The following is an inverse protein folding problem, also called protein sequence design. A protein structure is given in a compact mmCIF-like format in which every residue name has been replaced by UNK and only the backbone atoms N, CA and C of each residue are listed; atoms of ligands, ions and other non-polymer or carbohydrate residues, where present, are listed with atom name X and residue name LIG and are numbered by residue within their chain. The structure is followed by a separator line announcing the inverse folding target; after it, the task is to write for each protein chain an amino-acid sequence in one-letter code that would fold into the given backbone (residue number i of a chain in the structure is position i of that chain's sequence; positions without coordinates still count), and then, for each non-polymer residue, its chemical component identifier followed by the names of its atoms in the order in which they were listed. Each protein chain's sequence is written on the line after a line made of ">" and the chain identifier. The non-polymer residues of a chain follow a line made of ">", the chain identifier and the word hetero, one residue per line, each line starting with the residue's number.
data_IF_998441909767
#
_entry.id   IF_998441909767
#
_cell.length_a   1.000
_cell.length_b   1.000
_cell.length_c   1.000
_cell.angle_alpha   90.00
_cell.angle_beta   90.00
_cell.angle_gamma   90.00
#
_symmetry.space_group_name_H-M   'P 1'
#
loop_
_entity.id
_entity.type
_entity.pdbx_description
1 polymer ?
#
# COMPACT_ATOMS: atom_id res chain seq x y z
N UNK A 1 16.71 -26.92 -3.38
CA UNK A 1 17.20 -25.12 -3.92
C UNK A 1 16.55 -24.61 -4.78
N UNK A 2 16.03 -25.21 -6.07
CA UNK A 2 14.94 -24.44 -7.20
C UNK A 2 13.65 -24.13 -6.42
N UNK A 3 12.99 -24.90 -5.24
CA UNK A 3 11.57 -24.51 -4.82
C UNK A 3 11.54 -23.10 -4.24
N UNK A 4 12.52 -22.43 -3.88
CA UNK A 4 12.81 -21.09 -3.42
C UNK A 4 13.06 -20.14 -3.84
N UNK A 5 13.61 -20.40 -5.37
CA UNK A 5 13.70 -19.45 -5.96
C UNK A 5 12.79 -18.85 -6.97
N UNK A 6 11.79 -19.65 -7.35
CA UNK A 6 11.24 -19.07 -7.88
C UNK A 6 9.66 -18.07 -6.97
N UNK A 7 8.93 -18.50 -5.88
CA UNK A 7 9.06 -17.05 -4.77
C UNK A 7 9.45 -16.19 -4.67
N UNK A 8 10.90 -15.94 -5.49
CA UNK A 8 11.80 -14.60 -4.66
C UNK A 8 11.58 -13.97 -5.90
N UNK A 9 11.90 -14.72 -7.64
CA UNK A 9 11.94 -13.53 -8.26
C UNK A 9 10.38 -13.52 -8.63
N UNK A 10 9.31 -13.80 -8.51
CA UNK A 10 8.15 -13.65 -8.70
C UNK A 10 8.00 -12.61 -7.81
N UNK A 11 7.94 -12.32 -6.42
CA UNK A 11 7.58 -11.39 -5.58
C UNK A 11 8.95 -9.75 -6.16
N UNK A 12 9.76 -9.83 -6.48
CA UNK A 12 10.70 -9.23 -6.98
C UNK A 12 9.97 -8.92 -8.56
N UNK A 13 9.55 -9.45 -9.35
CA UNK A 13 9.14 -8.96 -10.53
C UNK A 13 7.46 -8.37 -10.12
N UNK A 14 6.76 -8.44 -9.43
CA UNK A 14 5.21 -8.33 -9.09
C UNK A 14 5.80 -6.69 -8.26
N UNK A 15 7.01 -6.96 -6.95
CA UNK A 15 7.15 -5.56 -6.40
C UNK A 15 7.49 -4.51 -7.29
N UNK A 16 8.41 -4.65 -7.85
CA UNK A 16 9.05 -3.92 -9.84
C UNK A 16 8.11 -3.34 -10.31
N UNK A 17 7.23 -4.25 -10.74
CA UNK A 17 6.30 -4.15 -11.73
C UNK A 17 5.38 -3.34 -11.14
N UNK A 18 4.97 -3.10 -10.23
CA UNK A 18 3.86 -2.48 -9.49
C UNK A 18 4.37 -0.80 -9.02
N UNK A 19 5.51 -1.24 -8.76
CA UNK A 19 6.13 0.47 -8.74
C UNK A 19 6.37 1.03 -9.91
N UNK A 20 7.01 0.46 -10.40
CA UNK A 20 7.06 0.93 -11.98
C UNK A 20 6.13 1.22 -12.50
N UNK A 21 4.48 0.82 -12.66
CA UNK A 21 3.42 0.96 -12.91
C UNK A 21 2.86 2.55 -11.78
N UNK A 22 3.06 2.16 -10.89
CA UNK A 22 2.64 3.59 -10.00
C UNK A 22 3.61 4.75 -10.18
N UNK A 23 4.56 4.81 -10.64
CA UNK A 23 5.33 5.74 -11.24
C UNK A 23 4.65 6.29 -12.90
N UNK A 24 4.58 5.05 -13.41
CA UNK A 24 4.12 5.69 -14.78
C UNK A 24 2.43 6.48 -14.63
N UNK A 25 1.71 6.07 -13.94
CA UNK A 25 0.35 6.32 -13.45
C UNK A 25 0.26 7.68 -13.09
N UNK A 26 1.27 8.18 -12.04
CA UNK A 26 1.82 9.32 -11.74
C UNK A 26 2.94 10.63 -12.63
N UNK A 27 2.74 10.01 -13.51
CA UNK A 27 3.42 10.81 -14.84
C UNK A 27 2.51 11.31 -16.14
N UNK A 28 1.32 10.55 -15.66
CA UNK A 28 0.05 11.23 -16.78
C UNK A 28 -0.44 12.36 -16.40
N UNK A 29 -1.59 12.94 -17.63
CA UNK A 29 -1.57 13.72 -17.50
C UNK A 29 -2.68 14.47 -16.61
N UNK A 30 -3.06 14.92 -15.65
CA UNK A 30 -3.98 15.49 -14.78
C UNK A 30 -5.33 15.08 -15.02
N UNK A 31 -6.22 15.26 -15.79
CA UNK A 31 -7.07 14.72 -16.62
C UNK A 31 -7.33 12.99 -16.34
N UNK A 32 -6.40 12.29 -16.38
CA UNK A 32 -6.53 10.91 -15.99
C UNK A 32 -6.94 10.35 -14.92
N UNK A 33 -6.39 11.56 -13.94
CA UNK A 33 -6.38 10.92 -12.45
C UNK A 33 -7.60 10.51 -11.87
N UNK A 34 -8.78 11.02 -12.15
CA UNK A 34 -10.05 10.57 -11.81
C UNK A 34 -10.44 9.09 -12.56
N UNK A 35 -9.94 8.82 -13.84
CA UNK A 35 -9.77 7.23 -14.13
C UNK A 35 -9.00 6.19 -13.72
N UNK A 36 -8.06 7.12 -13.50
CA UNK A 36 -6.56 6.00 -12.42
C UNK A 36 -7.40 5.75 -11.30
N UNK A 37 -7.58 6.56 -10.70
CA UNK A 37 -8.44 6.66 -8.94
C UNK A 37 -9.09 5.79 -8.99
N UNK A 38 -10.62 5.67 -10.21
CA UNK A 38 -11.49 4.59 -10.58
C UNK A 38 -11.34 3.34 -10.42
N UNK A 39 -10.46 2.94 -11.42
CA UNK A 39 -9.52 1.91 -12.02
C UNK A 39 -8.79 0.99 -10.04
N UNK A 40 -8.55 2.26 -10.02
CA UNK A 40 -7.48 1.31 -8.64
C UNK A 40 -8.42 1.06 -7.99
N UNK A 41 -9.43 1.99 -7.44
CA UNK A 41 -10.89 1.37 -7.04
C UNK A 41 -11.68 0.27 -7.33
N UNK A 42 -11.80 0.53 -7.98
CA UNK A 42 -12.29 -1.51 -8.59
C UNK A 42 -11.21 -2.29 -8.30
N UNK A 43 -9.81 -2.38 -8.72
CA UNK A 43 -9.15 -3.00 -8.62
C UNK A 43 -8.51 -3.52 -6.78
N UNK A 44 -9.20 -2.43 -6.50
CA UNK A 44 -8.93 -2.20 -4.52
C UNK A 44 -10.11 -3.52 -4.29
N UNK A 45 -11.11 -3.52 -4.76
CA UNK A 45 -12.00 -4.08 -3.71
C UNK A 45 -12.27 -5.59 -4.98
N UNK A 46 -11.62 -6.13 -5.92
CA UNK A 46 -11.58 -7.03 -6.60
C UNK A 46 -10.36 -7.44 -5.65
N UNK A 47 -9.29 -6.84 -5.47
CA UNK A 47 -8.40 -7.51 -4.12
C UNK A 47 -8.33 -7.81 -3.01
N UNK A 48 -9.83 -7.52 -2.58
CA UNK A 48 -10.09 -7.80 -1.29
C UNK A 48 -10.66 -8.73 -1.08
N UNK A 49 -11.44 -8.95 -2.31
CA UNK A 49 -12.49 -10.63 -2.61
C UNK A 49 -11.62 -11.36 -2.92
N UNK A 50 -10.03 -11.47 -3.62
CA UNK A 50 -9.23 -12.08 -4.31
C UNK A 50 -8.75 -12.38 -2.89
N UNK A 51 -8.05 -11.91 -2.03
CA UNK A 51 -8.06 -11.92 -0.61
C UNK A 51 -8.81 -13.02 0.66
N UNK A 52 -10.17 -12.78 0.40
CA UNK A 52 -10.85 -13.45 1.30
C UNK A 52 -11.32 -15.14 0.11
N UNK A 53 -11.28 -14.99 -1.05
CA UNK A 53 -11.46 -16.58 -1.67
C UNK A 53 -9.79 -16.87 -1.87
N UNK A 54 -8.83 -16.54 -1.59
CA UNK A 54 -7.39 -17.18 -1.44
C UNK A 54 -7.60 -17.29 0.01
N UNK A 55 -7.73 -16.85 1.13
CA UNK A 55 -7.79 -16.71 2.58
C UNK A 55 -7.91 -18.39 2.52
N UNK A 56 -8.99 -19.60 2.01
CA UNK A 56 -9.61 -20.90 2.10
C UNK A 56 -8.40 -22.09 1.07
N UNK A 57 -7.70 -21.15 0.72
CA UNK A 57 -6.86 -21.82 -0.58
C UNK A 57 -5.48 -22.10 0.13
N UNK A 58 -5.29 -23.44 0.89
CA UNK A 58 -4.02 -24.03 0.79
C UNK A 58 -2.74 -24.13 0.26
N UNK A 59 -3.30 -24.58 -0.71
CA UNK A 59 -2.16 -24.43 -2.38
C UNK A 59 -1.68 -23.42 -2.46
N UNK A 60 0.01 -23.79 -3.04
CA UNK A 60 0.96 -22.79 -3.55
C UNK A 60 0.35 -21.86 -4.03
N UNK A 61 -0.52 -21.99 -5.18
CA UNK A 61 -1.50 -21.12 -6.05
C UNK A 61 -2.18 -20.23 -4.91
N UNK A 62 -2.50 -20.34 -3.91
CA UNK A 62 -3.23 -19.56 -3.53
C UNK A 62 -2.50 -18.96 -2.65
N UNK A 63 -1.14 -19.09 -2.73
CA UNK A 63 -0.54 -18.02 -1.93
C UNK A 63 0.07 -16.92 -2.64
N UNK A 64 0.71 -17.27 -3.63
CA UNK A 64 0.70 -16.10 -5.10
C UNK A 64 0.12 -15.51 -5.41
N UNK A 65 -1.60 -16.49 -5.29
CA UNK A 65 -2.65 -15.01 -5.49
C UNK A 65 -2.68 -14.02 -4.56
N UNK A 66 -3.08 -14.59 -3.05
CA UNK A 66 -3.04 -13.35 -1.88
C UNK A 66 -1.67 -12.67 -1.80
N UNK A 67 -0.47 -13.00 -2.19
CA UNK A 67 0.40 -11.84 -2.50
C UNK A 67 0.09 -10.92 -3.13
N UNK A 68 -0.38 -11.08 -4.58
CA UNK A 68 -0.57 -10.62 -5.55
C UNK A 68 -1.97 -9.67 -5.23
N UNK A 69 -2.61 -9.65 -4.31
CA UNK A 69 -3.77 -9.05 -3.92
C UNK A 69 -3.22 -8.08 -2.71
N UNK A 70 -2.60 -9.22 -1.85
CA UNK A 70 -1.68 -7.75 -1.39
C UNK A 70 -1.19 -6.73 -1.47
N UNK A 71 0.05 -6.70 -2.59
CA UNK A 71 0.52 -5.86 -3.02
C UNK A 71 -0.29 -4.79 -4.04
N UNK A 72 -1.67 -5.18 -4.44
CA UNK A 72 -2.55 -4.79 -5.39
C UNK A 72 -3.29 -3.50 -4.26
N UNK A 73 -3.59 -3.45 -3.33
CA UNK A 73 -4.22 -3.16 -2.35
C UNK A 73 -3.24 -2.10 -1.56
N UNK A 74 -2.12 -2.51 -1.68
CA UNK A 74 -1.14 -1.61 -1.32
C UNK A 74 -0.97 -0.65 -2.21
N UNK A 75 -0.68 -0.58 -3.67
CA UNK A 75 -0.53 -0.14 -4.79
C UNK A 75 -1.82 0.86 -4.99
N UNK A 76 -3.21 0.59 -4.33
CA UNK A 76 -4.42 1.72 -4.36
C UNK A 76 -3.88 2.72 -3.59
N UNK A 77 -3.14 2.67 -2.00
CA UNK A 77 -2.89 3.59 -0.88
C UNK A 77 -1.79 4.29 -1.68
N UNK A 78 -0.71 4.11 -2.69
CA UNK A 78 -0.08 4.66 -2.90
C UNK A 78 -0.30 5.73 -4.27
N UNK A 79 -1.25 5.13 -4.90
CA UNK A 79 -2.10 5.67 -6.17
C UNK A 79 -2.46 6.83 -5.52
N UNK A 80 -3.35 6.67 -4.48
CA UNK A 80 -4.36 7.94 -4.22
C UNK A 80 -3.26 8.94 -3.12
N UNK A 81 -2.47 8.40 -2.74
CA UNK A 81 -1.35 9.28 -2.04
C UNK A 81 -0.48 10.18 -3.24
N UNK A 82 -0.02 9.38 -3.91
CA UNK A 82 1.21 10.37 -5.24
C UNK A 82 -0.24 10.99 -6.07
N UNK A 83 -0.95 10.79 -6.23
CA UNK A 83 -2.51 12.09 -6.82
C UNK A 83 -3.03 12.70 -6.16
N UNK A 84 -2.65 12.90 -4.76
CA UNK A 84 -3.17 14.13 -4.19
C UNK A 84 -4.43 13.85 -3.69
N UNK A 85 -5.14 12.73 -4.16
CA UNK A 85 -6.54 12.68 -3.29
C UNK A 85 -6.81 12.73 -1.65
N UNK A 86 -5.37 11.56 -1.22
CA UNK A 86 -5.59 11.32 0.18
C UNK A 86 -4.50 11.92 1.22
N UNK A 87 -4.61 13.29 0.54
CA UNK A 87 -3.20 13.90 1.50
C UNK A 87 -4.06 14.75 2.66
N UNK A 88 -2.99 14.90 4.06
CA UNK A 88 -3.88 15.45 4.61
C UNK A 88 -4.21 17.01 4.82
N UNK A 89 -4.93 17.47 6.13
CA UNK A 89 -5.83 19.02 5.67
C UNK A 89 -4.79 19.66 5.62
N UNK A 90 -3.70 19.84 5.82
CA UNK A 90 -2.18 20.84 5.45
C UNK A 90 -1.75 20.37 4.01
N UNK A 91 -2.16 21.21 3.57
CA UNK A 91 -1.57 21.55 1.73
C UNK A 91 -0.61 22.56 1.66
N UNK A 92 -0.17 23.33 2.94
CA UNK A 92 0.88 24.75 3.18
C UNK A 92 1.79 23.88 3.16
N UNK A 93 3.14 24.69 2.08
CA UNK A 93 4.56 24.66 2.79
C UNK A 93 4.76 24.37 4.16
N UNK A 94 5.79 23.54 4.11
CA UNK A 94 6.07 24.01 5.95
C UNK A 94 7.02 25.32 6.52
N UNK A 95 6.55 25.88 7.36
CA UNK A 95 6.69 27.38 7.58
C UNK A 95 8.52 27.18 7.73
N UNK A 96 9.52 27.79 7.08
CA UNK A 96 10.94 28.07 7.42
C UNK A 96 11.75 27.71 8.69
N UNK A 97 10.97 27.93 9.82
CA UNK A 97 10.77 28.63 11.32
C UNK A 97 10.77 27.65 11.94
N UNK A 98 10.18 26.20 11.73
CA UNK A 98 9.43 25.28 11.98
C UNK A 98 10.75 24.55 12.78
N UNK A 99 11.06 24.09 14.27
CA UNK A 99 11.87 23.16 14.29
C UNK A 99 11.53 21.83 15.67
N UNK A 100 11.92 21.12 15.62
CA UNK A 100 11.58 19.85 16.08
C UNK A 100 10.52 19.67 16.46
N UNK A 101 9.85 18.91 17.26
CA UNK A 101 8.57 18.34 17.52
C UNK A 101 6.87 19.09 16.57
N UNK A 102 7.64 20.71 16.52
CA UNK A 102 7.07 21.69 16.16
C UNK A 102 6.46 21.04 14.06
N UNK A 103 8.00 20.95 13.69
CA UNK A 103 8.01 20.05 12.21
C UNK A 103 7.77 18.66 12.04
N UNK A 104 7.66 18.15 13.31
CA UNK A 104 7.18 16.80 13.58
C UNK A 104 5.48 16.86 12.77
N UNK A 105 5.06 17.61 13.76
CA UNK A 105 2.95 17.44 13.93
C UNK A 105 3.21 18.37 12.88
N UNK A 106 3.59 19.17 11.99
CA UNK A 106 3.23 19.46 10.79
C UNK A 106 3.41 18.01 9.79
N UNK A 107 4.12 17.34 9.79
CA UNK A 107 4.34 16.87 9.17
C UNK A 107 3.52 15.13 9.00
N UNK A 108 3.10 15.10 10.42
CA UNK A 108 1.76 14.18 10.84
C UNK A 108 0.65 14.43 9.69
N UNK A 109 0.40 15.79 10.18
CA UNK A 109 -0.60 16.66 9.83
C UNK A 109 -0.46 16.29 8.15
N UNK A 110 0.29 16.38 7.59
CA UNK A 110 0.05 16.59 5.89
C UNK A 110 -0.12 14.87 5.59
N UNK A 111 0.11 14.01 6.47
CA UNK A 111 -0.35 12.98 5.83
C UNK A 111 -1.20 11.89 7.20
N UNK A 112 -1.70 12.69 7.74
CA UNK A 112 -2.69 11.90 8.95
C UNK A 112 -4.24 10.90 8.46
N UNK A 113 -4.29 11.53 6.86
CA UNK A 113 -5.68 11.44 6.28
C UNK A 113 -4.88 9.93 5.49
N UNK A 114 -3.54 9.94 5.05
CA UNK A 114 -3.53 8.81 4.56
C UNK A 114 -3.18 7.66 5.35
N UNK A 115 -2.69 8.21 6.53
CA UNK A 115 -2.54 7.03 7.57
C UNK A 115 -3.66 6.44 8.63
N UNK A 116 -4.62 7.29 8.34
CA UNK A 116 -6.08 6.34 8.07
C UNK A 116 -6.57 5.91 7.12
N UNK A 117 -6.25 6.18 6.24
CA UNK A 117 -6.76 5.60 5.05
C UNK A 117 -6.21 4.11 5.00
N UNK A 118 -4.77 3.73 5.59
CA UNK A 118 -3.60 2.76 5.71
C UNK A 118 -4.36 2.37 6.86
N UNK A 119 -5.00 2.44 7.66
CA UNK A 119 -5.74 1.90 8.90
C UNK A 119 -6.55 0.94 8.68
N UNK A 120 -7.76 2.07 7.77
CA UNK A 120 -9.24 1.38 6.97
C UNK A 120 -8.54 0.12 6.04
N UNK A 121 -7.86 0.21 5.26
CA UNK A 121 -6.84 -0.96 4.84
C UNK A 121 -6.51 -1.90 5.50
N UNK A 122 -6.17 -1.33 6.25
CA UNK A 122 -5.60 -2.81 6.81
C UNK A 122 -6.43 -3.58 8.29
N UNK A 123 -7.58 -2.69 8.41
CA UNK A 123 -8.68 -3.48 9.18
C UNK A 123 -9.38 -3.93 8.04
N UNK A 124 -9.46 -3.77 7.02
CA UNK A 124 -10.12 -4.52 5.05
C UNK A 124 -9.48 -5.49 5.02
N UNK A 125 -7.95 -5.72 4.96
CA UNK A 125 -7.61 -7.09 4.82
C UNK A 125 -7.56 -8.11 5.92
N UNK A 126 -7.63 -7.13 7.67
CA UNK A 126 -7.42 -7.96 8.73
C UNK A 126 -9.24 -9.24 8.64
N UNK A 127 -10.28 -8.31 8.36
CA UNK A 127 -11.43 -8.80 8.37
C UNK A 127 -11.63 -9.79 7.04
N UNK A 128 -10.80 -9.53 5.68
CA UNK A 128 -10.92 -10.61 4.79
C UNK A 128 -10.43 -12.02 5.08
N UNK A 129 -8.83 -11.36 5.85
CA UNK A 129 -8.31 -13.02 6.37
C UNK A 129 -8.62 -13.43 7.74
N UNK A 130 -9.94 -12.65 7.90
CA UNK A 130 -10.10 -13.40 9.60
C UNK A 130 -10.51 -14.67 9.46
N UNK A 131 -9.64 -15.31 10.52
CA UNK A 131 -9.52 -17.25 10.07
C UNK A 131 -9.42 -17.71 8.83
N UNK A 132 -8.67 -17.34 8.47
CA UNK A 132 -8.49 -18.28 6.95
C UNK A 132 -6.51 -18.94 7.24
N UNK A 133 -6.90 -20.17 6.30
CA UNK A 133 -6.08 -21.15 6.58
C UNK A 133 -4.76 -20.60 5.87
N UNK A 134 -4.85 -19.28 4.81
CA UNK A 134 -3.59 -19.05 4.38
C UNK A 134 -3.73 -17.13 4.82
N UNK A 135 -2.75 -17.05 5.77
CA UNK A 135 -2.43 -15.56 6.14
C UNK A 135 -1.36 -15.06 5.24
N UNK A 136 -0.98 -15.84 4.43
CA UNK A 136 0.17 -14.94 3.44
C UNK A 136 -0.14 -13.15 3.28
N UNK A 137 -1.13 -13.10 2.69
CA UNK A 137 -1.88 -11.83 2.32
C UNK A 137 -2.23 -10.35 3.55
N UNK A 138 -1.91 -11.33 4.35
CA UNK A 138 -2.18 -10.43 5.81
C UNK A 138 -0.34 -9.94 6.00
N UNK A 139 0.21 -11.06 5.96
CA UNK A 139 1.77 -10.77 6.64
C UNK A 139 2.21 -10.26 5.71
N UNK A 140 2.16 -9.81 4.62
CA UNK A 140 2.87 -8.89 2.96
C UNK A 140 1.87 -7.44 3.48
N UNK A 141 1.26 -7.14 4.03
CA UNK A 141 0.56 -6.05 4.02
C UNK A 141 1.06 -5.34 5.49
N UNK A 142 1.54 -6.14 6.27
CA UNK A 142 1.61 -5.82 7.88
C UNK A 142 3.72 -5.50 7.57
N UNK A 143 4.15 -6.63 6.78
CA UNK A 143 5.29 -6.05 6.62
C UNK A 143 5.55 -5.05 6.31
N UNK A 144 4.77 -4.94 4.40
CA UNK A 144 4.71 -3.43 3.44
C UNK A 144 4.51 -2.02 4.95
N UNK A 145 3.29 -2.14 5.67
CA UNK A 145 3.39 -1.23 7.16
C UNK A 145 4.40 -0.81 7.57
N UNK A 146 5.07 -1.65 8.10
CA UNK A 146 6.06 -2.16 9.31
C UNK A 146 7.43 -1.04 8.25
N UNK A 147 7.13 -1.41 7.11
CA UNK A 147 8.82 -1.00 6.14
C UNK A 147 8.44 0.94 5.80
N UNK A 148 7.59 1.01 5.91
CA UNK A 148 6.51 2.31 5.47
C UNK A 148 7.23 2.80 7.05
N UNK A 149 6.28 2.53 7.95
CA UNK A 149 6.62 3.40 9.54
C UNK A 149 8.25 3.66 9.73
N UNK A 150 8.88 2.21 9.54
CA UNK A 150 10.09 2.48 10.00
C UNK A 150 11.09 3.38 8.77
N UNK A 151 11.14 3.70 7.41
CA UNK A 151 11.58 4.51 6.59
C UNK A 151 11.34 5.75 6.98
N UNK A 152 9.61 6.22 7.96
CA UNK A 152 9.63 7.43 8.19
C UNK A 152 10.26 7.92 9.77
N UNK A 153 10.46 6.93 10.54
CA UNK A 153 11.07 7.00 11.33
C UNK A 153 12.74 7.39 11.65
N UNK A 154 13.30 6.59 10.19
CA UNK A 154 14.26 7.07 9.95
C UNK A 154 14.66 8.09 9.55
N UNK A 155 14.09 8.77 8.34
CA UNK A 155 14.15 10.14 8.35
C UNK A 155 13.64 11.19 9.35
N UNK A 156 13.06 10.82 10.17
CA UNK A 156 13.16 11.82 11.24
C UNK A 156 13.96 11.49 12.27
N UNK A 157 15.31 10.87 12.17
CA UNK A 157 16.04 10.12 13.01
C UNK A 157 17.64 10.47 12.46
N UNK A 158 17.28 10.99 10.71
CA UNK A 158 18.46 11.01 10.02
C UNK A 158 18.87 9.95 9.10
#
# INVERSE_FOLDING_TARGET
>A
MSLYVLPVVYTLFVWWFSTGVILYLNGLPRWTFKWTMLAASALLLLALLGLHVTGRDTRITGAYLAFTCAIVVWAWQEVAFLLGYVTGPRREPCPPQARGWVRTGYAVQAVLHHELALAVLCAGVAAATWDAANQTGWWIFIVLWVMRQSAKLNVFLG
#
